data_IF_628296407933
#
_entry.id   IF_628296407933
#
_cell.length_a   1.000
_cell.length_b   1.000
_cell.length_c   1.000
_cell.angle_alpha   90.00
_cell.angle_beta   90.00
_cell.angle_gamma   90.00
#
_symmetry.space_group_name_H-M   'P 1'
#
loop_
_entity.id
_entity.type
_entity.pdbx_description
1 polymer ?
#
# COMPACT_ATOMS: atom_id res chain seq x y z
N UNK A 1 73.53 -10.58 -34.99
CA UNK A 1 74.24 -11.56 -35.36
C UNK A 1 73.76 -12.69 -34.26
N UNK A 2 73.45 -13.68 -34.23
CA UNK A 2 73.01 -15.03 -35.06
C UNK A 2 72.11 -15.35 -35.02
N UNK A 3 70.62 -15.67 -36.18
CA UNK A 3 70.31 -17.21 -36.17
C UNK A 3 70.82 -18.69 -35.69
N UNK A 4 69.30 -19.13 -35.49
CA UNK A 4 68.61 -19.54 -35.94
C UNK A 4 67.87 -20.98 -35.26
N UNK A 5 66.53 -21.45 -34.94
CA UNK A 5 66.50 -22.97 -35.13
C UNK A 5 64.82 -23.17 -35.76
N UNK A 6 64.72 -23.22 -37.08
CA UNK A 6 63.37 -23.27 -37.21
C UNK A 6 63.01 -25.00 -37.05
N UNK A 7 61.08 -25.38 -36.46
CA UNK A 7 60.97 -26.48 -37.45
C UNK A 7 59.68 -26.32 -37.83
N UNK A 8 58.93 -26.31 -39.00
CA UNK A 8 57.91 -26.18 -39.29
C UNK A 8 57.00 -27.33 -39.11
N UNK A 9 55.91 -27.58 -39.17
CA UNK A 9 55.13 -29.07 -39.70
C UNK A 9 53.56 -27.78 -39.74
N UNK A 10 53.31 -28.36 -41.15
CA UNK A 10 51.98 -27.92 -42.02
C UNK A 10 51.33 -29.32 -41.75
N UNK A 11 50.09 -29.54 -41.79
CA UNK A 11 49.22 -29.23 -42.59
C UNK A 11 47.59 -29.71 -41.94
N UNK A 12 46.44 -29.33 -42.20
CA UNK A 12 45.66 -29.31 -43.49
C UNK A 12 44.42 -28.08 -42.84
N UNK A 13 44.04 -27.83 -44.45
CA UNK A 13 43.00 -27.13 -44.64
C UNK A 13 41.82 -28.15 -44.59
N UNK A 14 39.96 -27.15 -44.50
CA UNK A 14 39.63 -27.76 -44.67
C UNK A 14 38.27 -26.21 -44.85
N UNK A 15 37.74 -26.04 -46.28
CA UNK A 15 36.95 -25.15 -46.31
C UNK A 15 35.43 -25.66 -46.23
N UNK A 16 34.58 -24.97 -45.44
CA UNK A 16 33.23 -25.35 -45.69
C UNK A 16 32.25 -24.16 -46.38
N UNK A 17 32.21 -23.85 -47.08
CA UNK A 17 30.91 -23.03 -47.70
C UNK A 17 29.56 -23.18 -46.51
N UNK A 18 29.21 -21.98 -46.18
CA UNK A 18 27.65 -22.34 -45.57
C UNK A 18 27.26 -20.94 -45.79
N UNK A 19 26.31 -21.54 -46.92
CA UNK A 19 25.03 -21.02 -47.54
C UNK A 19 24.39 -20.09 -46.63
N UNK A 20 23.67 -18.95 -47.54
CA UNK A 20 22.79 -18.42 -46.89
C UNK A 20 21.79 -18.23 -46.18
N UNK A 21 21.07 -17.50 -45.09
CA UNK A 21 19.89 -18.24 -44.61
C UNK A 21 19.72 -16.18 -43.84
N UNK A 22 19.28 -15.61 -44.53
CA UNK A 22 19.11 -13.95 -44.08
C UNK A 22 17.50 -14.30 -43.07
N UNK A 23 17.84 -14.68 -41.96
CA UNK A 23 16.84 -14.62 -41.03
C UNK A 23 16.65 -13.58 -41.15
N UNK A 24 15.36 -12.91 -41.11
CA UNK A 24 14.65 -11.44 -41.04
C UNK A 24 13.98 -11.72 -39.61
N UNK A 25 14.86 -10.98 -39.04
CA UNK A 25 14.29 -10.33 -37.47
C UNK A 25 13.17 -9.60 -37.64
N UNK A 26 11.89 -10.01 -37.53
CA UNK A 26 10.97 -9.23 -37.49
C UNK A 26 11.21 -8.94 -36.66
N UNK A 27 10.47 -7.36 -36.77
CA UNK A 27 10.95 -6.68 -35.69
C UNK A 27 9.34 -6.88 -35.25
N UNK A 28 9.01 -6.06 -33.55
CA UNK A 28 8.20 -5.82 -33.40
C UNK A 28 6.73 -5.37 -34.36
N UNK A 29 6.13 -6.12 -34.14
CA UNK A 29 5.02 -6.03 -35.12
C UNK A 29 4.19 -4.84 -34.14
N UNK A 30 4.22 -3.32 -34.76
CA UNK A 30 4.07 -2.25 -34.53
C UNK A 30 2.41 -2.14 -34.23
N UNK A 31 2.16 -2.19 -32.46
CA UNK A 31 0.55 -2.31 -32.26
C UNK A 31 0.36 -1.36 -32.78
N UNK A 32 -0.69 -1.76 -33.52
CA UNK A 32 -1.96 -0.61 -34.35
C UNK A 32 -2.20 -0.01 -33.37
N UNK A 33 -2.34 1.48 -33.69
CA UNK A 33 -2.57 2.31 -32.63
C UNK A 33 -4.28 2.34 -32.88
N UNK A 34 -4.76 1.14 -31.74
CA UNK A 34 -6.48 1.06 -32.04
C UNK A 34 -7.18 2.29 -31.23
N UNK A 35 -6.27 2.97 -30.83
CA UNK A 35 -7.09 4.71 -30.11
C UNK A 35 -6.34 5.66 -30.73
N UNK A 36 -6.99 6.01 -31.70
CA UNK A 36 -5.94 7.24 -32.80
C UNK A 36 -5.62 8.29 -31.89
N UNK A 37 -4.70 8.78 -32.39
CA UNK A 37 -3.98 10.51 -31.93
C UNK A 37 -5.02 11.09 -31.68
N UNK A 38 -5.55 11.70 -30.44
CA UNK A 38 -6.33 12.89 -30.26
C UNK A 38 -7.47 12.45 -28.38
N UNK A 39 -7.57 13.69 -28.25
CA UNK A 39 -8.77 13.83 -26.87
C UNK A 39 -9.41 12.31 -26.81
N UNK A 40 -10.47 11.66 -27.82
CA UNK A 40 -11.18 10.42 -27.66
C UNK A 40 -10.08 9.26 -27.79
N UNK A 41 -9.09 9.01 -28.86
CA UNK A 41 -8.42 8.21 -28.05
C UNK A 41 -7.63 8.11 -26.85
N UNK A 42 -7.22 8.86 -26.27
CA UNK A 42 -6.74 8.91 -25.14
C UNK A 42 -7.80 8.90 -23.70
N UNK A 43 -9.01 9.54 -24.23
CA UNK A 43 -9.60 8.82 -22.83
C UNK A 43 -10.21 6.91 -23.34
N UNK A 44 -10.69 6.59 -24.20
CA UNK A 44 -10.52 5.15 -24.39
C UNK A 44 -9.39 4.63 -23.70
N UNK A 45 -7.87 4.75 -23.94
CA UNK A 45 -6.95 4.02 -23.61
C UNK A 45 -6.74 4.83 -22.16
N UNK A 46 -7.72 5.74 -21.39
CA UNK A 46 -7.34 5.99 -19.87
C UNK A 46 -8.78 4.98 -19.54
N UNK A 47 -9.52 4.58 -20.37
CA UNK A 47 -10.59 3.74 -19.84
C UNK A 47 -10.56 2.34 -19.78
N UNK A 48 -9.65 1.80 -21.14
CA UNK A 48 -8.90 0.35 -21.15
C UNK A 48 -8.19 0.00 -19.71
N UNK A 49 -7.05 1.08 -19.63
CA UNK A 49 -7.00 1.06 -17.69
C UNK A 49 -7.15 1.00 -17.17
N UNK A 50 -8.04 1.69 -16.24
CA UNK A 50 -9.62 1.83 -15.86
C UNK A 50 -10.22 0.33 -15.65
N UNK A 51 -10.61 -0.17 -16.46
CA UNK A 51 -11.06 -1.29 -16.69
C UNK A 51 -10.02 -2.57 -16.18
N UNK A 52 -8.95 -2.50 -16.77
CA UNK A 52 -7.88 -3.79 -16.44
C UNK A 52 -7.73 -3.83 -15.26
N UNK A 53 -7.59 -2.05 -14.50
CA UNK A 53 -7.14 -2.16 -12.67
C UNK A 53 -8.47 -3.02 -12.20
N UNK A 54 -9.54 -2.57 -12.81
CA UNK A 54 -10.59 -2.84 -11.86
C UNK A 54 -10.86 -3.97 -11.90
N UNK A 55 -10.69 -4.76 -12.98
CA UNK A 55 -10.63 -6.87 -12.85
C UNK A 55 -9.61 -7.32 -12.25
N UNK A 56 -8.32 -6.47 -12.04
CA UNK A 56 -7.83 -6.98 -10.90
C UNK A 56 -7.93 -6.84 -9.53
N UNK A 57 -8.50 -5.75 -9.26
CA UNK A 57 -9.58 -5.58 -7.92
C UNK A 57 -10.49 -6.28 -7.39
N UNK A 58 -10.87 -6.55 -8.64
CA UNK A 58 -12.80 -7.25 -8.62
C UNK A 58 -11.81 -8.92 -8.42
N UNK A 59 -10.67 -9.46 -9.03
CA UNK A 59 -10.55 -11.07 -8.75
C UNK A 59 -9.59 -11.15 -7.44
N UNK A 60 -9.64 -10.12 -6.74
CA UNK A 60 -8.41 -9.98 -5.61
C UNK A 60 -9.30 -10.33 -4.34
N UNK A 61 -11.04 -9.94 -4.57
CA UNK A 61 -11.79 -9.94 -3.60
C UNK A 61 -12.68 -11.41 -3.27
N UNK A 62 -12.36 -11.82 -2.46
CA UNK A 62 -13.25 -13.30 -1.71
C UNK A 62 -14.61 -12.73 -1.97
N UNK A 63 -14.73 -13.85 -2.41
CA UNK A 63 -17.00 -13.98 -2.04
C UNK A 63 -17.63 -13.93 -1.52
N UNK A 64 -17.08 -14.22 -0.52
CA UNK A 64 -17.78 -14.60 0.84
C UNK A 64 -17.71 -13.31 1.90
N UNK A 65 -16.10 -13.03 1.71
CA UNK A 65 -16.28 -11.91 2.84
C UNK A 65 -16.19 -10.51 2.07
N UNK A 66 -15.64 -10.52 0.56
CA UNK A 66 -15.34 -9.08 0.22
C UNK A 66 -14.56 -8.19 0.35
N UNK A 67 -13.43 -9.21 1.04
CA UNK A 67 -12.31 -8.58 1.45
C UNK A 67 -11.04 -8.79 0.00
N UNK A 68 -10.68 -7.91 -0.10
CA UNK A 68 -9.23 -8.18 -1.29
C UNK A 68 -8.39 -8.47 -1.09
N UNK A 69 -7.53 -9.77 -1.22
CA UNK A 69 -6.55 -10.35 -0.70
C UNK A 69 -5.34 -9.02 -1.39
N UNK A 70 -3.96 -9.48 -0.59
CA UNK A 70 -2.84 -8.43 -0.95
C UNK A 70 -2.17 -8.33 -2.40
N UNK A 71 -2.07 -9.51 -3.23
CA UNK A 71 -1.73 -9.86 -4.31
C UNK A 71 -2.08 -10.78 -4.71
N UNK A 72 -2.16 -11.47 -6.41
CA UNK A 72 -2.70 -12.00 -6.80
C UNK A 72 -2.02 -12.38 -8.06
N UNK A 73 -1.75 -13.84 -8.94
CA UNK A 73 -0.90 -13.89 -9.96
C UNK A 73 -1.39 -13.36 -11.27
N UNK A 74 -0.46 -12.30 -12.25
CA UNK A 74 -0.68 -11.94 -13.28
C UNK A 74 -2.20 -12.49 -14.47
N UNK A 75 -2.05 -13.57 -14.01
CA UNK A 75 -3.60 -14.36 -15.15
C UNK A 75 -4.97 -14.22 -14.27
N UNK A 76 -4.70 -13.60 -13.36
CA UNK A 76 -6.28 -13.16 -12.20
C UNK A 76 -6.92 -14.24 -11.98
N UNK A 77 -5.99 -15.51 -11.90
CA UNK A 77 -6.80 -16.98 -11.08
C UNK A 77 -6.71 -16.67 -9.72
N UNK A 78 -8.32 -16.34 -8.96
CA UNK A 78 -8.72 -16.56 -7.50
C UNK A 78 -7.73 -17.65 -6.72
N UNK A 79 -7.47 -18.74 -7.40
CA UNK A 79 -6.74 -19.25 -6.37
C UNK A 79 -5.28 -19.26 -6.06
N UNK A 80 -4.84 -18.62 -6.79
CA UNK A 80 -3.63 -17.49 -6.28
C UNK A 80 -3.16 -15.91 -5.43
N UNK A 81 -4.47 -16.05 -4.55
CA UNK A 81 -4.48 -14.66 -4.43
C UNK A 81 -3.39 -14.95 -2.77
N UNK A 82 -3.21 -14.13 -2.24
CA UNK A 82 -1.87 -14.08 -1.28
C UNK A 82 -2.35 -14.73 -0.23
N UNK A 83 -4.15 -15.13 0.43
CA UNK A 83 -4.00 -15.25 1.26
C UNK A 83 -4.03 -14.49 2.92
N UNK A 84 -4.01 -13.45 2.58
CA UNK A 84 -4.25 -12.34 3.71
C UNK A 84 -4.23 -11.15 3.03
N UNK A 85 -5.13 -10.03 3.82
CA UNK A 85 -5.20 -8.58 3.09
C UNK A 85 -5.12 -7.70 4.76
N UNK A 86 -5.24 -6.41 4.29
CA UNK A 86 -4.41 -5.48 5.34
C UNK A 86 -5.79 -4.04 5.18
N UNK A 87 -5.54 -3.31 6.35
CA UNK A 87 -6.70 -2.36 6.47
C UNK A 87 -6.23 -1.15 5.03
N UNK A 88 -4.70 -1.40 4.27
CA UNK A 88 -5.01 -0.52 3.30
C UNK A 88 -5.61 -1.02 2.14
N UNK A 89 -5.11 -2.70 1.97
CA UNK A 89 -5.77 -2.71 0.81
C UNK A 89 -7.66 -3.30 0.66
N UNK A 90 -8.04 -3.03 2.05
CA UNK A 90 -9.15 -3.09 2.28
C UNK A 90 -10.06 -1.56 1.84
N UNK A 91 -9.12 -0.46 2.29
CA UNK A 91 -9.14 1.20 1.64
C UNK A 91 -9.32 1.16 0.44
N UNK A 92 -8.78 0.40 -0.43
CA UNK A 92 -7.92 0.91 -1.73
C UNK A 92 -9.25 0.33 -2.16
N UNK A 93 -9.76 -1.60 -1.73
CA UNK A 93 -11.02 -2.08 -2.58
C UNK A 93 -12.11 -0.71 -2.67
N UNK A 94 -12.26 -0.34 -1.69
CA UNK A 94 -13.68 0.65 -1.35
C UNK A 94 -13.21 1.89 -2.03
N UNK A 95 -12.50 2.59 -1.98
CA UNK A 95 -12.64 3.91 -2.95
C UNK A 95 -12.57 3.83 -4.40
N UNK A 96 -11.92 2.31 -4.38
CA UNK A 96 -11.35 2.15 -6.35
C UNK A 96 -12.84 1.58 -6.66
N UNK A 97 -13.78 0.95 -5.98
CA UNK A 97 -15.12 0.42 -6.19
C UNK A 97 -16.18 1.51 -6.19
N UNK A 98 -16.26 2.69 -5.48
CA UNK A 98 -16.64 4.14 -6.00
C UNK A 98 -16.32 4.61 -7.36
N UNK A 99 -14.69 4.46 -7.48
CA UNK A 99 -14.75 4.40 -8.98
C UNK A 99 -15.03 4.08 -10.18
N UNK A 100 -14.61 3.21 -9.93
CA UNK A 100 -15.23 2.05 -11.21
C UNK A 100 -17.17 2.50 -11.06
N UNK A 101 -17.36 2.82 -10.21
CA UNK A 101 -19.03 3.33 -10.50
C UNK A 101 -19.31 4.60 -11.04
N UNK A 102 -18.39 5.12 -10.85
CA UNK A 102 -18.33 6.46 -11.31
C UNK A 102 -18.08 6.93 -12.95
N UNK A 103 -17.21 5.76 -13.29
CA UNK A 103 -16.78 5.71 -14.73
C UNK A 103 -17.52 4.90 -15.18
N UNK A 104 -18.39 4.00 -14.71
CA UNK A 104 -19.32 3.53 -15.36
C UNK A 104 -19.06 2.25 -15.82
N UNK A 105 -17.63 1.45 -14.93
CA UNK A 105 -17.39 0.38 -15.48
C UNK A 105 -17.85 -1.09 -14.72
N UNK A 106 -19.06 -0.29 -13.27
CA UNK A 106 -19.64 -1.62 -12.54
C UNK A 106 -21.12 -0.80 -12.28
N UNK A 107 -22.10 -0.78 -11.67
CA UNK A 107 -23.41 -0.42 -11.98
C UNK A 107 -23.51 0.05 -10.19
N UNK A 108 -24.52 0.84 -10.62
CA UNK A 108 -24.97 1.66 -8.91
C UNK A 108 -25.15 0.63 -8.16
N UNK A 109 -26.04 -0.52 -8.14
CA UNK A 109 -26.74 -1.16 -7.70
C UNK A 109 -25.13 -2.17 -6.95
N UNK A 110 -24.28 -2.92 -8.10
CA UNK A 110 -22.93 -3.76 -7.76
C UNK A 110 -22.20 -2.99 -6.73
N UNK A 111 -21.59 -1.90 -7.38
CA UNK A 111 -21.17 -0.93 -5.91
C UNK A 111 -21.53 -0.98 -5.01
N UNK A 112 -22.69 -0.20 -4.48
CA UNK A 112 -23.43 -0.58 -3.44
C UNK A 112 -23.30 -1.94 -2.69
N UNK A 113 -23.51 -2.95 -3.59
CA UNK A 113 -23.61 -4.35 -2.81
C UNK A 113 -22.58 -5.03 -2.35
N UNK A 114 -21.26 -4.89 -3.11
CA UNK A 114 -19.38 -4.79 -3.42
C UNK A 114 -19.08 -3.96 -1.39
N UNK A 115 -19.58 -2.84 -1.40
CA UNK A 115 -19.29 -1.58 -0.39
C UNK A 115 -19.35 -2.72 0.68
N UNK A 116 -21.21 -2.88 0.85
CA UNK A 116 -21.79 -3.22 1.83
C UNK A 116 -21.30 -3.97 2.52
N UNK A 117 -20.83 -5.19 1.85
CA UNK A 117 -20.56 -6.45 1.92
C UNK A 117 -18.96 -6.35 2.79
N UNK A 118 -18.27 -5.77 2.22
CA UNK A 118 -16.85 -5.42 2.44
C UNK A 118 -16.89 -4.79 4.01
N UNK A 119 -18.16 -3.60 3.79
CA UNK A 119 -18.20 -2.67 5.37
C UNK A 119 -18.98 -3.31 6.22
N UNK A 120 -20.12 -4.55 6.20
CA UNK A 120 -20.08 -5.30 7.21
C UNK A 120 -19.25 -6.72 7.90
N UNK A 121 -18.09 -7.08 6.98
CA UNK A 121 -17.35 -8.02 7.33
C UNK A 121 -16.57 -7.15 8.19
N UNK A 122 -15.53 -6.16 7.68
CA UNK A 122 -14.80 -5.55 8.34
C UNK A 122 -15.16 -4.72 10.10
N UNK A 123 -16.79 -4.60 9.64
CA UNK A 123 -17.58 -3.97 11.12
C UNK A 123 -16.91 -5.07 12.44
N UNK A 124 -16.74 -6.34 11.53
CA UNK A 124 -16.63 -7.89 12.40
C UNK A 124 -15.34 -8.54 12.96
N UNK A 125 -14.51 -7.39 12.39
CA UNK A 125 -13.11 -8.06 12.41
C UNK A 125 -12.74 -8.10 13.40
N UNK A 126 -11.44 -8.69 14.09
CA UNK A 126 -11.19 -8.02 15.46
C UNK A 126 -9.98 -6.87 15.31
N UNK A 127 -10.58 -6.35 16.73
CA UNK A 127 -9.51 -5.18 16.25
C UNK A 127 -8.88 -4.73 18.19
N UNK A 128 -7.68 -3.80 17.95
CA UNK A 128 -8.18 -3.33 19.50
C UNK A 128 -9.35 -2.48 19.49
N UNK A 129 -9.50 -3.00 21.04
CA UNK A 129 -10.45 -2.65 21.68
C UNK A 129 -10.18 -1.24 21.70
N UNK A 130 -9.53 -0.64 22.73
CA UNK A 130 -9.35 0.89 23.33
C UNK A 130 -8.98 1.72 22.36
N UNK A 131 -8.56 1.23 21.62
CA UNK A 131 -7.97 2.29 20.29
C UNK A 131 -9.06 2.05 18.94
N UNK A 132 -9.30 1.37 18.92
CA UNK A 132 -10.75 0.88 17.56
C UNK A 132 -9.74 0.68 16.44
N UNK A 133 -8.38 0.27 16.46
CA UNK A 133 -7.23 0.55 15.45
C UNK A 133 -7.24 -1.03 14.74
N UNK A 134 -7.36 -1.14 13.72
CA UNK A 134 -7.28 -2.82 13.07
C UNK A 134 -6.01 -3.22 12.85
N UNK A 135 -5.44 -4.44 13.18
CA UNK A 135 -4.57 -5.18 13.02
C UNK A 135 -3.92 -5.01 11.65
N UNK A 136 -2.90 -4.91 10.81
CA UNK A 136 -2.21 -5.03 9.77
C UNK A 136 -2.78 -5.99 8.94
N UNK A 137 -2.61 -7.35 9.56
CA UNK A 137 -3.15 -8.58 8.43
C UNK A 137 -3.94 -9.35 8.92
N UNK A 138 -4.81 -9.69 8.17
CA UNK A 138 -5.88 -10.58 8.18
C UNK A 138 -6.21 -11.75 6.89
N UNK A 139 -6.65 -12.76 7.53
CA UNK A 139 -6.70 -13.76 5.96
C UNK A 139 -8.37 -13.51 5.72
N UNK A 140 -7.99 -13.28 4.29
CA UNK A 140 -9.46 -12.43 3.39
C UNK A 140 -10.16 -13.31 3.33
N UNK A 141 -10.01 -14.42 3.25
CA UNK A 141 -11.40 -15.34 3.64
C UNK A 141 -11.91 -15.83 4.53
N UNK A 142 -11.07 -15.49 5.74
CA UNK A 142 -12.30 -15.68 7.24
C UNK A 142 -12.57 -14.30 7.49
N UNK A 143 -11.36 -13.50 8.03
CA UNK A 143 -11.16 -12.65 8.19
C UNK A 143 -10.72 -12.64 9.78
N UNK A 144 -9.94 -13.62 9.74
CA UNK A 144 -9.14 -14.15 11.27
C UNK A 144 -8.23 -13.35 10.82
N UNK A 145 -7.54 -12.47 12.31
CA UNK A 145 -6.36 -11.88 12.57
C UNK A 145 -5.19 -13.18 12.43
N UNK A 146 -3.64 -12.07 11.67
CA UNK A 146 -3.28 -13.52 11.38
C UNK A 146 -1.64 -13.20 12.64
N UNK A 147 -1.66 -14.44 12.76
CA UNK A 147 -0.16 -14.95 13.72
C UNK A 147 0.77 -15.59 13.05
N UNK A 148 0.30 -15.85 12.11
CA UNK A 148 2.16 -16.63 10.90
C UNK A 148 0.93 -16.51 9.72
N UNK A 149 2.37 -16.34 8.78
CA UNK A 149 2.07 -16.26 7.42
C UNK A 149 1.68 -17.06 6.95
N UNK A 150 0.83 -17.18 5.82
CA UNK A 150 0.19 -17.61 4.88
C UNK A 150 1.67 -18.37 4.02
N UNK A 151 1.38 -20.30 4.09
CA UNK A 151 2.48 -20.69 3.52
C UNK A 151 3.53 -21.20 4.10
N UNK A 152 4.57 -19.94 4.95
CA UNK A 152 5.87 -20.33 5.67
C UNK A 152 5.49 -20.81 6.88
N UNK A 153 4.22 -20.11 7.21
CA UNK A 153 3.91 -20.47 8.85
C UNK A 153 4.94 -19.14 10.19
N UNK A 154 5.58 -18.52 9.22
CA UNK A 154 6.29 -18.04 10.47
C UNK A 154 5.45 -16.84 11.25
N UNK A 155 6.18 -17.00 12.61
CA UNK A 155 5.18 -15.85 13.51
C UNK A 155 5.36 -14.23 12.74
N UNK A 156 4.22 -14.06 12.97
CA UNK A 156 3.00 -12.60 12.56
C UNK A 156 2.65 -12.30 14.29
N UNK A 157 3.81 -11.24 14.60
CA UNK A 157 3.22 -10.30 15.70
C UNK A 157 2.22 -9.43 15.04
N UNK A 158 0.94 -9.41 15.90
CA UNK A 158 -0.47 -8.19 15.43
C UNK A 158 0.38 -6.66 15.75
N UNK A 159 0.50 -6.38 14.77
CA UNK A 159 0.91 -4.82 14.50
C UNK A 159 0.02 -3.85 14.29
N UNK A 160 -0.22 -2.77 14.65
CA UNK A 160 -0.79 -1.72 14.56
C UNK A 160 -0.44 -0.73 13.66
N UNK A 161 -0.66 -0.45 12.55
CA UNK A 161 -0.23 0.17 11.28
C UNK A 161 -0.74 1.17 12.02
N UNK A 162 -0.03 2.95 12.16
CA UNK A 162 -0.56 4.15 12.00
C UNK A 162 -0.98 4.22 10.03
N UNK A 163 0.11 4.07 9.03
CA UNK A 163 -0.50 4.14 7.83
C UNK A 163 -1.63 3.51 7.69
N UNK A 164 -1.36 2.13 7.69
CA UNK A 164 -2.99 1.63 7.10
C UNK A 164 -3.92 1.52 7.45
N UNK A 165 -4.16 2.27 9.15
CA UNK A 165 -5.29 2.60 9.45
C UNK A 165 -6.04 4.45 8.82
N UNK A 166 -4.83 5.14 8.69
CA UNK A 166 -4.56 5.80 7.96
C UNK A 166 -5.85 5.80 6.89
N UNK A 167 -5.23 5.08 5.61
CA UNK A 167 -6.02 5.09 4.34
C UNK A 167 -7.40 4.08 4.95
N UNK A 168 -7.54 3.17 5.84
CA UNK A 168 -8.56 2.83 6.09
C UNK A 168 -9.80 3.84 6.34
N UNK A 169 -8.82 4.31 7.21
CA UNK A 169 -10.03 5.70 7.58
C UNK A 169 -10.56 6.30 6.29
N UNK A 170 -9.57 6.71 6.10
CA UNK A 170 -9.55 8.14 4.50
C UNK A 170 -10.81 6.84 3.53
N UNK A 171 -10.78 5.99 3.48
CA UNK A 171 -11.82 5.21 2.55
C UNK A 171 -13.32 5.16 3.27
N UNK A 172 -13.11 5.00 4.52
CA UNK A 172 -14.53 4.86 4.80
C UNK A 172 -15.15 6.47 4.71
N UNK A 173 -14.10 7.67 5.23
CA UNK A 173 -14.75 8.77 4.68
C UNK A 173 -15.59 9.27 3.81
N UNK A 174 -14.64 9.13 2.49
CA UNK A 174 -14.97 9.07 1.62
C UNK A 174 -16.18 7.92 0.78
N UNK A 175 -16.42 7.02 1.60
CA UNK A 175 -17.46 6.17 0.91
C UNK A 175 -18.72 6.62 1.78
N UNK A 176 -18.79 6.86 3.10
CA UNK A 176 -19.30 7.84 4.11
C UNK A 176 -20.33 9.21 2.74
N UNK A 177 -19.61 9.48 2.18
CA UNK A 177 -19.98 10.57 1.23
C UNK A 177 -20.46 10.41 0.04
N UNK A 178 -19.66 9.01 -0.54
CA UNK A 178 -20.24 8.90 -2.12
C UNK A 178 -20.91 7.83 -1.66
N UNK A 179 -21.29 7.64 -0.83
CA UNK A 179 -22.78 6.39 -0.81
C UNK A 179 -23.47 6.35 0.40
N UNK A 180 -24.49 7.57 0.65
CA UNK A 180 -24.61 8.13 1.40
C UNK A 180 -25.43 6.74 2.51
N UNK A 181 -26.54 6.07 1.34
CA UNK A 181 -27.33 4.81 1.91
C UNK A 181 -26.24 3.79 3.34
N UNK A 182 -24.78 3.87 2.89
CA UNK A 182 -24.40 3.08 3.49
C UNK A 182 -23.44 3.91 5.12
N UNK A 183 -23.37 5.58 5.30
CA UNK A 183 -22.63 6.04 6.48
C UNK A 183 -23.42 5.69 7.45
N UNK A 184 -24.23 5.16 8.03
CA UNK A 184 -24.48 4.45 9.52
C UNK A 184 -23.53 3.52 9.24
N UNK A 185 -22.87 2.07 8.29
CA UNK A 185 -21.95 1.21 8.75
C UNK A 185 -20.84 1.80 8.80
N UNK A 186 -20.36 2.74 7.94
CA UNK A 186 -19.13 3.85 7.57
C UNK A 186 -18.99 4.20 9.01
N UNK A 187 -19.85 4.82 9.75
CA UNK A 187 -19.84 5.88 10.94
C UNK A 187 -19.42 4.38 12.13
N UNK A 188 -19.98 3.06 11.93
CA UNK A 188 -19.74 2.57 13.32
C UNK A 188 -18.51 2.31 13.42
N UNK A 189 -17.56 2.03 12.14
CA UNK A 189 -16.48 1.62 12.22
C UNK A 189 -15.64 2.67 12.50
N UNK A 190 -15.83 3.84 12.16
CA UNK A 190 -15.10 4.91 12.21
C UNK A 190 -14.88 5.76 13.55
N UNK A 191 -15.99 6.10 14.18
CA UNK A 191 -16.46 6.36 15.34
C UNK A 191 -15.39 5.95 16.58
N UNK A 192 -14.89 4.50 16.06
CA UNK A 192 -14.29 3.92 17.26
C UNK A 192 -12.79 4.28 17.09
N UNK A 193 -12.24 4.83 16.40
CA UNK A 193 -10.77 4.90 15.81
C UNK A 193 -10.13 6.30 16.32
N UNK A 194 -9.07 6.10 17.31
CA UNK A 194 -8.60 7.20 18.03
C UNK A 194 -7.03 6.95 17.61
N UNK A 195 -6.70 8.00 16.85
CA UNK A 195 -5.41 8.02 16.13
C UNK A 195 -4.47 8.88 16.93
N UNK A 196 -5.42 9.01 17.90
CA UNK A 196 -4.30 9.39 19.57
C UNK A 196 -3.61 8.43 19.56
N UNK A 197 -3.35 7.11 20.07
CA UNK A 197 -3.27 6.18 19.74
C UNK A 197 -1.84 5.96 19.51
N UNK A 198 -1.44 6.70 18.57
CA UNK A 198 -0.23 6.97 17.51
C UNK A 198 0.21 7.83 17.64
N UNK A 199 -0.02 8.89 18.47
CA UNK A 199 0.63 10.18 19.06
C UNK A 199 1.31 10.49 20.14
N UNK A 200 2.62 10.53 19.82
CA UNK A 200 3.86 10.99 20.82
C UNK A 200 4.01 12.15 21.61
N UNK A 201 3.00 12.29 22.82
CA UNK A 201 3.22 13.86 23.11
C UNK A 201 4.61 14.46 23.75
N UNK A 202 5.24 13.83 23.67
CA UNK A 202 7.13 14.10 23.83
C UNK A 202 7.21 15.03 23.08
N UNK A 203 7.46 13.91 21.85
CA UNK A 203 8.04 14.20 20.46
C UNK A 203 6.77 15.03 19.31
N UNK A 204 5.94 15.14 19.75
CA UNK A 204 5.16 15.58 19.14
C UNK A 204 4.62 15.31 17.80
N UNK A 205 5.08 13.68 17.43
CA UNK A 205 4.73 12.85 16.04
C UNK A 205 3.84 12.01 16.39
N UNK A 206 3.49 11.22 15.33
CA UNK A 206 3.12 9.29 15.43
C UNK A 206 3.66 8.80 15.11
N UNK A 207 3.90 7.71 16.19
CA UNK A 207 4.71 6.58 16.04
C UNK A 207 4.19 5.47 14.63
N UNK A 208 5.10 4.53 14.17
CA UNK A 208 5.13 3.55 13.08
C UNK A 208 4.01 2.88 13.55
N UNK A 209 3.53 2.79 14.83
CA UNK A 209 2.87 1.74 14.96
C UNK A 209 2.29 1.42 16.19
N UNK A 210 1.97 0.04 16.77
CA UNK A 210 2.42 -0.40 17.90
C UNK A 210 1.71 -1.87 17.81
N UNK A 211 2.18 -2.68 18.96
CA UNK A 211 1.81 -4.22 19.39
C UNK A 211 1.41 -3.79 20.58
N UNK A 212 -0.45 -5.33 21.01
CA UNK A 212 -0.50 -5.24 22.12
C UNK A 212 -0.19 -6.46 22.53
N UNK A 213 0.92 -6.75 22.20
CA UNK A 213 1.84 -7.88 22.74
C UNK A 213 3.39 -7.79 22.20
N UNK A 214 4.20 -8.28 23.23
CA UNK A 214 5.54 -7.82 23.07
C UNK A 214 6.12 -8.28 21.54
N UNK A 215 6.73 -7.19 20.86
CA UNK A 215 7.15 -7.83 19.75
C UNK A 215 8.47 -8.51 19.66
N UNK A 216 9.09 -9.09 18.45
CA UNK A 216 10.78 -9.44 18.29
C UNK A 216 11.28 -8.06 18.06
N UNK A 217 10.58 -6.78 17.67
CA UNK A 217 11.77 -5.67 17.76
C UNK A 217 12.04 -5.28 19.18
N UNK A 218 13.72 -5.18 19.03
CA UNK A 218 14.35 -4.66 20.63
C UNK A 218 14.30 -2.99 20.29
N UNK A 219 13.83 -2.71 19.46
CA UNK A 219 14.12 -1.24 19.62
C UNK A 219 12.15 -0.63 19.94
N UNK A 220 11.34 -1.64 20.38
CA UNK A 220 9.89 -1.17 20.73
C UNK A 220 9.96 -0.09 22.38
N UNK A 221 8.83 0.10 22.21
CA UNK A 221 8.88 1.45 23.46
C UNK A 221 7.40 1.15 24.07
N UNK A 222 7.61 0.52 25.29
CA UNK A 222 6.15 0.34 26.19
C UNK A 222 5.93 1.49 26.61
N UNK A 223 4.62 1.87 26.81
CA UNK A 223 3.63 2.85 27.40
C UNK A 223 1.94 3.29 26.90
N UNK A 224 1.61 4.23 27.10
CA UNK A 224 0.31 4.33 26.72
C UNK A 224 -0.04 5.60 26.42
N UNK A 225 0.19 6.12 25.41
CA UNK A 225 0.21 7.66 25.25
C UNK A 225 -1.39 8.49 25.36
N UNK A 226 -2.61 7.65 25.83
CA UNK A 226 -3.76 8.25 25.55
C UNK A 226 -4.66 7.57 27.25
N UNK A 227 -3.77 6.93 28.10
CA UNK A 227 -3.88 6.81 29.36
C UNK A 227 -5.16 5.80 28.79
N UNK A 228 -5.72 4.70 28.34
CA UNK A 228 -5.98 4.26 28.29
C UNK A 228 -6.38 2.81 27.86
N UNK A 229 -6.82 1.83 28.36
CA UNK A 229 -5.93 0.26 28.36
C UNK A 229 -4.69 0.03 28.83
N UNK A 230 -4.27 -1.20 28.80
CA UNK A 230 -3.41 -1.44 29.21
C UNK A 230 -2.38 -1.05 28.41
N UNK A 231 -0.98 -0.68 29.06
CA UNK A 231 0.33 -0.68 27.85
C UNK A 231 0.72 -1.45 26.94
N UNK A 232 1.06 -0.63 25.97
CA UNK A 232 0.96 -1.35 24.29
C UNK A 232 2.56 -1.13 24.24
N UNK A 233 3.01 -1.81 23.52
CA UNK A 233 4.95 -1.66 22.78
C UNK A 233 4.46 -0.79 21.48
N UNK A 234 4.60 0.30 21.28
CA UNK A 234 5.12 1.22 20.24
C UNK A 234 6.22 0.99 19.36
N UNK A 235 6.61 1.07 18.00
CA UNK A 235 7.74 1.41 17.20
C UNK A 235 8.60 2.63 17.89
N UNK A 236 9.97 1.83 17.76
CA UNK A 236 10.98 3.08 18.08
C UNK A 236 11.17 4.13 17.73
N UNK A 237 10.76 4.11 16.27
CA UNK A 237 10.49 4.94 15.45
C UNK A 237 9.49 6.08 14.81
N UNK A 238 9.59 7.46 14.46
CA UNK A 238 8.57 8.19 14.51
C UNK A 238 8.28 8.58 12.85
N UNK A 239 7.21 8.86 12.65
CA UNK A 239 7.36 9.24 11.14
C UNK A 239 6.81 10.46 11.33
N UNK A 240 8.32 11.44 11.31
CA UNK A 240 8.91 12.73 11.43
C UNK A 240 9.15 13.63 10.18
N UNK A 241 8.83 13.36 8.97
CA UNK A 241 8.66 13.96 7.53
C UNK A 241 7.87 14.00 7.33
N UNK A 242 7.36 15.50 6.71
CA UNK A 242 5.87 15.71 6.14
C UNK A 242 5.82 15.37 4.95
N UNK A 243 6.53 15.19 4.05
CA UNK A 243 5.66 14.91 2.64
C UNK A 243 6.04 13.24 2.60
N UNK A 244 5.45 12.51 3.20
CA UNK A 244 5.32 10.72 3.52
C UNK A 244 3.64 10.44 3.53
N UNK A 245 3.58 9.57 2.83
CA UNK A 245 2.55 8.42 3.30
C UNK A 245 1.79 8.69 4.56
N UNK A 246 2.34 8.74 5.55
CA UNK A 246 1.22 8.77 6.83
C UNK A 246 0.70 10.22 7.03
N UNK A 247 1.61 11.17 6.30
CA UNK A 247 0.34 12.56 6.95
C UNK A 247 -1.02 12.28 6.64
N UNK A 248 -1.49 11.25 6.14
CA UNK A 248 -2.94 11.39 6.03
C UNK A 248 -3.55 10.84 7.20
N UNK A 249 -3.35 10.17 8.16
CA UNK A 249 -3.29 9.91 9.76
C UNK A 249 -2.86 11.35 10.45
N UNK A 250 -2.45 11.83 10.03
CA UNK A 250 -2.27 13.41 11.18
C UNK A 250 -3.29 14.32 10.21
N UNK A 251 -3.70 14.15 9.45
CA UNK A 251 -4.98 15.17 8.67
C UNK A 251 -6.38 14.52 9.49
N UNK A 252 -6.86 13.50 9.56
CA UNK A 252 -7.48 12.42 10.15
C UNK A 252 -7.70 12.98 11.44
N UNK A 253 -6.05 12.64 12.32
CA UNK A 253 -6.25 12.81 13.76
C UNK A 253 -6.80 14.23 13.90
N UNK A 254 -6.12 15.37 13.47
CA UNK A 254 -6.01 16.55 13.96
C UNK A 254 -7.37 17.17 13.15
N UNK A 255 -8.06 16.57 12.56
CA UNK A 255 -9.72 16.99 11.82
C UNK A 255 -10.73 16.13 12.91
N UNK A 256 -10.21 15.29 13.58
CA UNK A 256 -11.38 14.77 14.31
C UNK A 256 -11.15 15.19 16.23
N UNK A 257 -9.67 15.95 15.96
CA UNK A 257 -9.58 16.45 17.38
C UNK A 257 -9.50 15.80 18.59
N UNK A 258 -8.54 14.86 17.82
CA UNK A 258 -7.84 13.35 18.58
C UNK A 258 -6.10 13.58 18.85
N UNK A 259 -5.74 14.37 17.74
CA UNK A 259 -4.06 14.84 17.43
C UNK A 259 -4.34 16.46 17.85
N UNK A 260 -3.18 17.52 18.58
CA UNK A 260 -2.85 18.94 18.55
C UNK A 260 -2.66 19.16 17.20
N UNK A 261 -3.33 20.45 16.36
CA UNK A 261 -3.14 21.07 15.65
C UNK A 261 -1.47 21.13 15.06
N UNK A 262 -0.89 21.49 16.67
CA UNK A 262 0.62 21.48 16.65
C UNK A 262 1.88 20.32 16.06
N UNK A 263 0.82 19.17 16.03
CA UNK A 263 1.90 18.01 15.53
C UNK A 263 2.06 18.00 13.60
N UNK A 264 1.45 19.53 13.04
CA UNK A 264 1.54 19.89 11.72
C UNK A 264 2.89 20.33 11.58
N UNK A 265 2.84 21.03 12.38
CA UNK A 265 4.13 21.95 12.61
C UNK A 265 5.68 20.90 13.33
N UNK A 266 5.80 20.26 13.81
CA UNK A 266 6.61 19.40 14.38
C UNK A 266 7.45 18.72 13.27
N UNK A 267 6.95 18.14 12.25
CA UNK A 267 7.84 17.16 10.99
C UNK A 267 8.66 17.79 10.32
N UNK A 268 9.76 17.55 9.58
CA UNK A 268 10.81 17.83 8.85
C UNK A 268 10.06 18.09 7.34
N UNK A 269 10.21 19.16 7.17
CA UNK A 269 9.83 19.66 5.48
C UNK A 269 10.72 18.82 4.19
N UNK A 270 12.05 19.51 4.95
CA UNK A 270 13.01 18.26 4.20
C UNK A 270 14.11 18.48 5.43
N UNK A 271 15.05 17.61 4.87
CA UNK A 271 16.16 17.47 5.85
C UNK A 271 17.80 18.17 6.01
N UNK A 272 18.23 18.17 7.04
CA UNK A 272 19.40 19.54 6.60
C UNK A 272 20.37 18.67 5.99
N UNK A 273 21.41 19.34 5.28
CA UNK A 273 22.40 19.26 3.93
C UNK A 273 23.57 19.01 5.30
N UNK A 274 23.37 17.71 6.12
CA UNK A 274 24.83 17.38 6.80
C UNK A 274 24.90 16.00 6.81
N UNK A 275 26.40 15.40 6.99
CA UNK A 275 26.58 14.07 6.85
C UNK A 275 25.72 13.09 7.66
N UNK A 276 24.73 13.92 8.60
CA UNK A 276 24.56 12.32 9.43
C UNK A 276 22.86 12.04 8.16
N UNK A 277 22.55 12.99 7.20
CA UNK A 277 21.48 13.33 6.83
C UNK A 277 22.32 13.18 4.95
N UNK A 278 23.05 12.84 4.98
CA UNK A 278 23.74 12.56 3.15
C UNK A 278 23.30 11.93 2.43
N UNK A 279 22.24 10.90 2.74
CA UNK A 279 21.60 9.77 1.99
C UNK A 279 20.25 10.43 0.76
N UNK A 280 19.91 11.76 1.32
CA UNK A 280 18.90 12.43 0.32
C UNK A 280 19.60 12.82 -0.78
N UNK A 281 19.08 12.09 -2.18
CA UNK A 281 19.45 12.28 -3.78
C UNK A 281 19.32 14.08 -3.96
N UNK A 282 18.41 14.13 -3.67
CA UNK A 282 18.12 15.84 -3.84
C UNK A 282 18.29 16.56 -2.38
N UNK A 283 19.10 17.17 -2.13
CA UNK A 283 19.61 18.20 -1.27
C UNK A 283 18.84 18.98 -1.33
N UNK A 284 18.49 19.50 0.25
CA UNK A 284 17.54 21.01 0.47
C UNK A 284 18.50 22.30 -0.26
N UNK A 285 17.20 23.15 -1.11
CA UNK A 285 17.69 24.40 -1.41
C UNK A 285 17.25 25.77 -0.97
N UNK A 286 17.31 26.65 -0.73
CA UNK A 286 16.61 27.90 -0.37
C UNK A 286 16.75 28.51 1.01
N UNK A 287 15.79 28.58 1.72
CA UNK A 287 15.79 29.18 2.90
C UNK A 287 15.27 28.32 4.31
N UNK A 288 15.75 28.59 5.44
CA UNK A 288 15.09 27.98 6.03
C UNK A 288 14.58 28.79 7.14
N UNK A 289 12.84 28.08 7.50
CA UNK A 289 12.16 28.76 8.07
C UNK A 289 12.10 27.61 9.12
N UNK A 290 11.77 28.19 10.84
CA UNK A 290 11.05 27.64 11.75
C UNK A 290 9.64 28.02 11.87
N UNK A 291 8.65 27.06 11.98
CA UNK A 291 7.52 27.00 11.70
C UNK A 291 7.68 26.86 13.30
N UNK A 292 6.16 27.17 14.25
CA UNK A 292 5.97 26.77 15.70
C UNK A 292 6.82 26.03 16.43
#
# INVERSE_FOLDING_TARGET
>A
MTRHLHRRVAVTAVVALATGGLVAIAGPAASEDRHGHGPRGERAVMMEYAVDTWASFAAMVDPATGLPADNIEGDLDPATRSGYTSPTNIGAYLWSTVVARDLGIISRHDAKARLSQTLATVAGLERHEDSGMFYNWYDEATGAKLTAWPGTGDRVYPFLSTVDNGWLATALVLVGNAEPRLRQQVEAIRSTMDFGFYYDPDVGQLRGGFWDEQPADAAAVVGNYRDRGPDVWYTGHHYGTLNTEPRIASYLGIAWGQIPAEHYFTMFRTFPDTCDWSWPEQKPVGQWQQYL
#
